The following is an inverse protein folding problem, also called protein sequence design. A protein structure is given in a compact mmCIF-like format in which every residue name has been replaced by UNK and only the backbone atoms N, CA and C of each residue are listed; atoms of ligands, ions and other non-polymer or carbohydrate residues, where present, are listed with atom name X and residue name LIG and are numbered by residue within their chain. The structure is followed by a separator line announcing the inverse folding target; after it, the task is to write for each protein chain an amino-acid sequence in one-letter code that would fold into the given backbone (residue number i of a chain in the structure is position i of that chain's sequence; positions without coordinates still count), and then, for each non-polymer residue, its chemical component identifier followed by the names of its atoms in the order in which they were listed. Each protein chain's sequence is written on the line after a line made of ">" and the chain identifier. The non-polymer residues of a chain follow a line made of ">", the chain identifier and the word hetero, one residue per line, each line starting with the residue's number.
data_IF_452648065276
#
_entry.id   IF_452648065276
#
_cell.length_a   1.000
_cell.length_b   1.000
_cell.length_c   1.000
_cell.angle_alpha   90.00
_cell.angle_beta   90.00
_cell.angle_gamma   90.00
#
_symmetry.space_group_name_H-M   'P 1'
#
loop_
_entity.id
_entity.type
_entity.pdbx_description
1 polymer ?
#
# COMPACT_ATOMS: atom_id res chain seq x y z
N UNK A 1 21.30 -25.81 13.13
CA UNK A 1 21.94 -24.43 12.68
C UNK A 1 21.33 -23.88 11.38
N UNK A 2 21.17 -22.53 12.37
CA UNK A 2 20.37 -21.74 10.96
C UNK A 2 18.40 -21.53 11.11
N UNK A 3 17.91 -21.35 11.99
CA UNK A 3 16.22 -21.54 12.28
C UNK A 3 16.63 -19.53 12.44
N UNK A 4 17.13 -19.34 13.20
CA UNK A 4 17.19 -17.78 14.05
C UNK A 4 17.73 -16.83 13.08
N UNK A 5 18.12 -17.06 11.97
CA UNK A 5 18.56 -15.55 11.19
C UNK A 5 17.28 -15.35 10.04
N UNK A 6 16.34 -16.16 10.03
CA UNK A 6 15.02 -15.78 9.15
C UNK A 6 14.07 -15.13 10.32
N UNK A 7 13.96 -15.15 11.28
CA UNK A 7 12.80 -14.44 12.04
C UNK A 7 13.46 -13.27 12.28
N UNK A 8 14.89 -12.47 12.57
CA UNK A 8 15.22 -11.29 12.59
C UNK A 8 15.00 -10.48 11.41
N UNK A 9 14.92 -10.97 10.00
CA UNK A 9 14.85 -10.33 8.64
C UNK A 9 13.50 -9.74 8.77
N UNK A 10 12.43 -10.69 9.03
CA UNK A 10 11.25 -10.03 8.80
C UNK A 10 10.37 -9.50 10.15
N UNK A 11 11.12 -9.34 11.42
CA UNK A 11 11.48 -8.20 12.14
C UNK A 11 11.68 -6.71 12.13
N UNK A 12 12.84 -7.37 11.45
CA UNK A 12 13.11 -5.80 10.87
C UNK A 12 12.52 -5.14 9.92
N UNK A 13 12.15 -6.10 8.86
CA UNK A 13 10.96 -5.24 7.63
C UNK A 13 10.09 -4.25 8.16
N UNK A 14 8.82 -5.36 9.20
CA UNK A 14 7.72 -4.49 9.94
C UNK A 14 8.13 -3.03 10.82
N UNK A 15 9.88 -2.92 11.32
CA UNK A 15 9.99 -1.63 12.09
C UNK A 15 10.29 -0.83 11.11
N UNK A 16 11.14 -1.29 9.80
CA UNK A 16 11.43 -0.14 8.79
C UNK A 16 10.46 0.47 8.27
N UNK A 17 8.77 -0.08 8.16
CA UNK A 17 7.71 0.35 7.37
C UNK A 17 6.56 1.38 8.61
N UNK A 18 7.46 0.74 10.13
CA UNK A 18 6.36 1.78 10.95
C UNK A 18 7.16 3.38 11.42
N UNK A 19 8.42 3.41 10.79
CA UNK A 19 9.09 4.74 10.78
C UNK A 19 9.15 5.74 9.59
N UNK A 20 8.36 5.07 8.61
CA UNK A 20 8.49 5.73 7.25
C UNK A 20 7.04 6.33 7.28
N UNK A 21 5.66 6.06 7.31
CA UNK A 21 4.45 5.94 6.89
C UNK A 21 3.50 6.32 8.70
N UNK A 22 3.82 7.37 9.16
CA UNK A 22 2.88 7.90 10.31
C UNK A 22 1.74 8.35 9.99
N UNK A 23 1.18 8.34 8.93
CA UNK A 23 -0.44 8.23 8.60
C UNK A 23 -0.92 6.98 8.00
N UNK A 24 -0.44 6.15 8.03
CA UNK A 24 -1.22 5.14 7.44
C UNK A 24 -1.43 5.35 5.76
N UNK A 25 -0.53 6.16 4.91
CA UNK A 25 -0.45 6.50 3.90
C UNK A 25 -0.44 5.09 2.62
N UNK A 26 0.30 3.92 3.26
CA UNK A 26 1.11 2.62 2.53
C UNK A 26 -0.22 1.40 3.07
N UNK A 27 -0.52 0.33 2.64
CA UNK A 27 -0.54 -0.68 2.59
C UNK A 27 0.50 -2.13 3.11
N UNK A 28 1.57 -1.15 1.80
CA UNK A 28 2.80 -2.30 1.49
C UNK A 28 3.45 -1.45 1.38
N UNK A 29 4.99 -1.60 1.33
CA UNK A 29 6.31 -1.37 1.13
C UNK A 29 7.60 -1.90 0.59
N UNK A 30 7.21 -1.37 -0.47
CA UNK A 30 8.40 -2.48 -1.37
C UNK A 30 10.30 -2.19 -1.19
N UNK A 31 10.68 -0.89 -0.84
CA UNK A 31 11.81 0.16 -0.82
C UNK A 31 11.77 0.93 -1.92
N UNK A 32 12.57 1.89 -1.90
CA UNK A 32 12.80 3.12 -2.79
C UNK A 32 13.97 2.37 -3.88
N UNK A 33 14.13 3.24 -5.25
CA UNK A 33 15.27 3.33 -6.06
C UNK A 33 15.76 4.59 -5.70
N UNK A 34 17.01 5.05 -5.70
CA UNK A 34 18.17 5.57 -5.91
C UNK A 34 18.03 7.02 -7.37
N UNK A 35 17.90 5.74 -7.98
CA UNK A 35 18.35 5.62 -9.44
C UNK A 35 17.02 6.14 -10.70
N UNK A 36 15.58 6.09 -9.86
CA UNK A 36 14.34 5.95 -10.55
C UNK A 36 13.35 7.07 -9.55
N UNK A 37 12.35 7.13 -10.32
CA UNK A 37 11.19 8.24 -10.00
C UNK A 37 10.94 6.96 -8.85
N UNK A 38 10.33 7.35 -7.60
CA UNK A 38 9.82 6.62 -6.79
C UNK A 38 8.35 7.01 -6.77
N UNK A 39 7.46 5.89 -6.92
CA UNK A 39 5.72 5.81 -6.95
C UNK A 39 5.45 5.10 -6.40
N UNK A 40 4.30 5.22 -5.75
CA UNK A 40 3.23 4.21 -4.51
C UNK A 40 2.00 3.93 -5.76
N UNK A 41 1.31 2.95 -5.47
CA UNK A 41 -0.07 2.60 -6.36
C UNK A 41 -0.66 2.18 -5.71
N UNK A 42 -1.94 2.86 -6.13
CA UNK A 42 -3.66 2.67 -5.23
C UNK A 42 -3.64 0.93 -4.79
N UNK A 43 -4.14 0.55 -4.50
CA UNK A 43 -4.24 -0.96 -3.30
C UNK A 43 -5.56 -1.57 -4.45
N UNK A 44 -5.73 -0.99 -5.35
CA UNK A 44 -7.14 -1.39 -6.43
C UNK A 44 -6.62 -1.27 -8.07
N UNK A 45 -5.09 -1.28 -7.92
CA UNK A 45 -4.53 -1.42 -9.00
C UNK A 45 -3.54 -2.69 -9.25
N UNK A 46 -3.53 -3.67 -10.04
CA UNK A 46 -3.06 -5.08 -10.03
C UNK A 46 -1.55 -4.94 -10.54
N UNK A 47 -0.70 -5.37 -9.33
CA UNK A 47 0.62 -5.13 -9.36
C UNK A 47 0.65 -6.87 -9.32
N UNK A 48 1.46 -7.46 -10.54
CA UNK A 48 1.97 -8.68 -10.29
C UNK A 48 2.39 -9.37 -9.21
N UNK A 49 2.07 -10.26 -8.80
CA UNK A 49 2.58 -11.10 -7.33
C UNK A 49 2.59 -9.83 -6.47
N UNK A 50 1.90 -9.39 -6.07
CA UNK A 50 1.21 -8.70 -5.52
C UNK A 50 -0.29 -8.59 -4.67
N UNK A 51 -0.57 -8.10 -3.64
CA UNK A 51 -1.79 -8.25 -3.23
C UNK A 51 -2.86 -7.28 -3.95
N UNK A 52 -3.80 -7.23 -4.41
CA UNK A 52 -4.45 -6.38 -5.10
C UNK A 52 -6.20 -6.30 -4.07
N UNK A 53 -6.09 -5.60 -2.78
CA UNK A 53 -7.26 -5.69 -1.78
C UNK A 53 -8.43 -4.61 -1.98
N UNK A 54 -8.09 -3.73 -2.49
CA UNK A 54 -9.16 -2.69 -2.73
C UNK A 54 -9.06 -2.21 -0.91
N UNK A 55 -8.16 -2.15 -0.13
CA UNK A 55 -8.25 -1.62 1.30
C UNK A 55 -9.12 -3.28 2.13
N UNK A 56 -10.06 -3.95 1.67
CA UNK A 56 -10.58 -5.24 2.42
C UNK A 56 -10.07 -6.24 2.79
N UNK A 57 -10.35 -6.54 3.84
CA UNK A 57 -10.42 -7.73 4.38
C UNK A 57 -10.38 -9.27 3.87
N UNK A 58 -11.61 -8.44 2.65
CA UNK A 58 -12.48 -9.43 1.96
C UNK A 58 -11.23 -10.24 0.91
N UNK A 59 -10.39 -9.19 0.77
CA UNK A 59 -9.61 -9.59 -0.52
C UNK A 59 -8.04 -9.68 0.40
N UNK A 60 -7.55 -9.89 1.19
CA UNK A 60 -6.57 -9.86 2.19
C UNK A 60 -5.09 -11.11 1.48
N UNK A 61 -5.83 -11.62 0.58
CA UNK A 61 -5.30 -12.70 -0.34
C UNK A 61 -5.34 -13.12 -1.49
N UNK A 62 -5.24 -12.01 -2.34
CA UNK A 62 -6.25 -11.94 -3.54
C UNK A 62 -5.25 -11.40 -4.50
N UNK A 63 -4.10 -12.34 -4.85
CA UNK A 63 -2.32 -12.13 -5.16
C UNK A 63 -2.49 -11.71 -7.01
N UNK A 64 -2.41 -10.82 -7.52
CA UNK A 64 -2.41 -10.67 -9.23
C UNK A 64 -2.01 -11.38 -9.71
N UNK A 65 -1.96 -12.08 -11.04
CA UNK A 65 -1.46 -12.60 -11.80
C UNK A 65 -1.06 -12.15 -12.68
N UNK A 66 -1.04 -10.64 -13.07
CA UNK A 66 -0.57 -10.06 -13.98
C UNK A 66 -0.94 -8.13 -13.69
N UNK A 67 0.43 -7.87 -14.27
CA UNK A 67 0.49 -6.19 -14.01
C UNK A 67 -0.84 -5.73 -14.95
N UNK A 68 -1.69 -4.64 -13.93
CA UNK A 68 -2.29 -3.85 -15.10
C UNK A 68 -1.75 -2.96 -15.85
N UNK A 69 -2.02 -2.65 -17.17
CA UNK A 69 -1.77 -2.34 -18.35
C UNK A 69 -0.87 -0.96 -18.26
N UNK A 70 -1.14 0.13 -16.75
CA UNK A 70 -0.95 1.17 -16.30
C UNK A 70 0.49 0.10 -15.62
N UNK A 71 0.64 -0.30 -15.11
CA UNK A 71 1.62 -0.29 -14.10
C UNK A 71 2.56 -1.10 -15.18
N UNK A 72 3.17 -2.29 -16.38
CA UNK A 72 3.66 -2.23 -16.71
C UNK A 72 4.14 -1.48 -17.97
N UNK A 73 3.14 -0.03 -18.39
CA UNK A 73 4.00 1.05 -18.76
C UNK A 73 4.88 1.63 -17.65
N UNK A 74 4.50 1.66 -16.53
CA UNK A 74 5.45 2.04 -15.42
C UNK A 74 6.52 1.48 -15.47
N UNK A 75 6.40 0.33 -15.24
CA UNK A 75 7.68 -0.66 -15.17
C UNK A 75 9.14 -0.17 -16.10
N UNK A 76 8.50 0.06 -17.71
CA UNK A 76 8.71 0.23 -18.57
C UNK A 76 9.22 1.66 -18.82
N UNK A 77 9.16 2.17 -18.16
CA UNK A 77 9.84 3.68 -17.70
C UNK A 77 11.15 4.11 -16.84
N UNK A 78 11.18 5.79 -16.41
CA UNK A 78 11.63 5.64 -15.44
C UNK A 78 11.26 5.71 -13.86
N UNK A 79 9.93 5.00 -13.19
CA UNK A 79 9.41 4.98 -12.40
C UNK A 79 9.72 3.22 -11.97
N UNK A 80 9.76 3.73 -10.31
CA UNK A 80 10.33 2.26 -9.25
C UNK A 80 8.77 2.32 -8.52
N UNK A 81 8.19 1.00 -8.62
CA UNK A 81 7.02 1.11 -7.70
C UNK A 81 7.07 0.49 -6.60
N UNK A 82 7.33 1.58 -5.13
CA UNK A 82 7.53 1.52 -3.96
C UNK A 82 7.01 1.10 -3.15
N UNK A 83 5.44 0.79 -3.63
CA UNK A 83 4.58 0.30 -2.66
C UNK A 83 3.19 0.29 -2.68
N UNK A 84 2.26 -0.19 -2.15
CA UNK A 84 0.70 -0.14 -2.47
C UNK A 84 -0.09 0.72 -1.35
N UNK A 85 -0.25 1.91 -2.25
CA UNK A 85 -1.24 2.90 -1.31
C UNK A 85 -2.51 2.63 -0.67
N UNK A 86 -2.70 3.09 0.63
CA UNK A 86 -4.07 2.72 1.36
C UNK A 86 -5.19 3.72 0.33
N UNK A 87 -6.59 3.44 0.78
CA UNK A 87 -7.78 3.59 -0.12
C UNK A 87 -8.51 3.48 0.98
N UNK A 88 -9.77 4.60 0.86
CA UNK A 88 -11.15 4.49 1.39
C UNK A 88 -11.47 2.96 1.02
N UNK A 89 -11.81 1.95 1.64
CA UNK A 89 -12.38 0.46 1.11
C UNK A 89 -13.13 0.50 0.35
N UNK A 90 -13.00 0.00 -0.87
CA UNK A 90 -13.98 -0.01 -1.83
C UNK A 90 -13.93 1.16 -2.59
N UNK A 91 -13.01 2.27 -2.25
CA UNK A 91 -13.59 3.62 -2.36
C UNK A 91 -14.56 4.06 -2.01
N UNK A 92 -14.99 3.98 -1.25
CA UNK A 92 -16.76 4.58 -0.34
C UNK A 92 -18.04 3.81 -1.19
N UNK A 93 -17.24 2.67 -1.95
CA UNK A 93 -18.70 2.70 -2.68
C UNK A 93 -20.05 1.84 -2.04
N UNK A 94 -19.57 0.97 -0.90
CA UNK A 94 -20.27 0.18 -0.08
C UNK A 94 -20.95 0.81 0.90
N UNK A 95 -21.00 1.72 1.67
CA UNK A 95 -20.92 2.73 2.40
C UNK A 95 -21.68 4.24 2.05
N UNK A 96 -22.87 4.56 2.57
CA UNK A 96 -23.46 6.01 3.00
C UNK A 96 -22.36 7.06 3.86
N UNK A 97 -21.74 5.89 5.10
CA UNK A 97 -21.71 6.32 6.37
C UNK A 97 -20.25 5.84 6.26
N UNK A 98 -19.02 5.98 5.45
CA UNK A 98 -18.10 5.41 4.89
C UNK A 98 -16.97 6.65 5.55
N UNK A 99 -16.07 6.66 5.63
CA UNK A 99 -14.71 7.30 6.40
C UNK A 99 -13.83 7.74 4.79
N UNK A 100 -13.07 8.84 4.43
CA UNK A 100 -12.16 9.20 3.97
C UNK A 100 -10.88 8.51 4.50
N UNK A 101 -10.32 7.64 3.54
CA UNK A 101 -8.77 7.25 3.74
C UNK A 101 -9.43 6.11 4.86
N UNK A 102 -9.94 5.62 5.26
CA UNK A 102 -10.32 4.57 6.63
C UNK A 102 -10.31 3.13 5.17
N UNK A 103 -9.49 1.81 5.35
CA UNK A 103 -9.80 0.85 5.10
C UNK A 103 -9.29 -0.60 6.36
N UNK A 104 -10.28 -1.54 5.84
CA UNK A 104 -10.19 -2.59 7.20
C UNK A 104 -8.29 -3.30 7.08
N UNK A 105 -7.56 -2.93 6.04
CA UNK A 105 -6.72 -3.43 5.83
C UNK A 105 -5.19 -2.46 6.33
N UNK A 106 -5.52 -0.97 6.09
CA UNK A 106 -4.44 -0.07 6.26
C UNK A 106 -5.14 0.90 7.24
N UNK A 107 -6.09 0.89 7.78
CA UNK A 107 -6.34 1.51 8.90
C UNK A 107 -6.82 3.23 8.29
N UNK A 108 -6.65 3.71 9.23
CA UNK A 108 -7.28 5.54 8.95
C UNK A 108 -6.20 5.98 8.31
N UNK A 109 -5.91 6.45 6.97
CA UNK A 109 -5.06 7.15 6.96
C UNK A 109 -5.39 8.93 7.40
N UNK A 110 -4.38 9.66 7.92
CA UNK A 110 -4.53 10.83 8.13
C UNK A 110 -4.04 11.92 7.29
N UNK A 111 -4.16 13.31 7.42
CA UNK A 111 -4.00 14.54 6.66
C UNK A 111 -2.32 14.60 7.15
N UNK A 112 -1.18 14.85 6.67
CA UNK A 112 0.12 14.97 6.73
C UNK A 112 0.13 16.00 7.75
N UNK A 113 -0.07 17.26 7.55
CA UNK A 113 -0.16 18.58 8.25
C UNK A 113 -0.83 18.36 9.81
N UNK A 114 -1.94 17.60 9.67
CA UNK A 114 -3.08 17.71 11.01
C UNK A 114 -3.45 16.52 10.93
N UNK A 115 -3.24 16.07 11.76
CA UNK A 115 -3.88 13.91 11.82
C UNK A 115 -5.97 14.20 12.27
N UNK A 116 -6.11 15.07 12.91
CA UNK A 116 -7.57 15.55 13.08
C UNK A 116 -8.28 15.43 11.69
N UNK A 117 -7.54 15.47 10.63
CA UNK A 117 -8.10 15.62 9.12
C UNK A 117 -8.00 14.09 8.48
N UNK A 118 -9.24 13.98 7.61
CA UNK A 118 -8.87 12.85 6.50
C UNK A 118 -8.22 13.58 5.51
N UNK A 119 -7.92 12.23 4.43
CA UNK A 119 -6.84 12.68 3.70
C UNK A 119 -8.06 13.32 2.15
N UNK A 120 -9.23 13.19 2.21
CA UNK A 120 -9.94 13.83 1.28
C UNK A 120 -10.18 12.46 0.26
N UNK A 121 -11.05 11.86 -0.53
CA UNK A 121 -11.11 11.21 -1.84
C UNK A 121 -10.95 9.43 -1.56
N UNK A 122 -11.20 9.26 -2.23
CA UNK A 122 -11.37 7.49 -2.52
C UNK A 122 -10.46 6.89 -2.59
#
# INVERSE_FOLDING_TARGET
>A
MNKFLFILSCLALNAYTADYDVNNSLIDFYGKSKNKINIVIKDNIDIQEKVTSAGSLALKDNVANKNAFIIQRLIDSEFHISGKANLSEWANFRSENSVSGWSSIGGQTTHVLDSKYNPCGS
#
